data_IF_088706927245
#
_entry.id   IF_088706927245
#
_cell.length_a   1.000
_cell.length_b   1.000
_cell.length_c   1.000
_cell.angle_alpha   90.00
_cell.angle_beta   90.00
_cell.angle_gamma   90.00
#
_symmetry.space_group_name_H-M   'P 1'
#
loop_
_entity.id
_entity.type
_entity.pdbx_description
1 polymer ?
#
# COMPACT_ATOMS: atom_id res chain seq x y z
N UNK A 1 -4.55 3.90 -15.70
CA UNK A 1 -5.81 3.79 -15.36
C UNK A 1 -5.86 4.91 -15.17
N UNK A 2 -7.34 5.91 -15.85
CA UNK A 2 -7.90 6.52 -14.67
C UNK A 2 -8.22 6.41 -12.99
N UNK A 3 -8.69 7.56 -12.23
CA UNK A 3 -8.76 7.12 -10.91
C UNK A 3 -10.00 6.62 -11.23
N UNK A 4 -10.48 5.67 -10.37
CA UNK A 4 -11.79 4.75 -10.24
C UNK A 4 -13.17 5.97 -9.67
N UNK A 5 -13.99 6.11 -10.31
CA UNK A 5 -14.87 6.38 -9.49
C UNK A 5 -16.34 5.93 -9.33
N UNK A 6 -16.07 4.51 -9.54
CA UNK A 6 -17.29 3.78 -8.86
C UNK A 6 -16.75 2.22 -8.23
N UNK A 7 -17.46 1.75 -7.36
CA UNK A 7 -17.19 0.66 -6.69
C UNK A 7 -16.44 -0.42 -7.34
N UNK A 8 -17.21 -0.94 -8.39
CA UNK A 8 -16.79 -1.86 -9.90
C UNK A 8 -15.83 -1.76 -10.37
N UNK A 9 -15.13 -0.14 -10.52
CA UNK A 9 -13.66 0.59 -11.06
C UNK A 9 -13.04 0.36 -10.34
N UNK A 10 -13.21 0.85 -8.96
CA UNK A 10 -11.91 0.61 -7.74
C UNK A 10 -11.58 -0.56 -7.26
N UNK A 11 -13.19 -2.11 -7.28
CA UNK A 11 -12.60 -3.07 -7.11
C UNK A 11 -11.91 -4.02 -8.50
N UNK A 12 -12.11 -3.47 -10.09
CA UNK A 12 -10.91 -4.17 -11.17
C UNK A 12 -9.89 -3.25 -10.88
N UNK A 13 -9.62 -2.35 -10.42
CA UNK A 13 -8.74 -1.42 -10.67
C UNK A 13 -7.31 -2.48 -9.59
N UNK A 14 -8.16 -2.14 -8.38
CA UNK A 14 -7.17 -2.84 -6.86
C UNK A 14 -7.05 -4.46 -7.44
N UNK A 15 -7.53 -4.97 -8.01
CA UNK A 15 -7.68 -6.58 -8.68
C UNK A 15 -6.79 -6.84 -9.54
N UNK A 16 -6.74 -6.04 -10.97
CA UNK A 16 -5.63 -5.97 -11.67
C UNK A 16 -4.48 -5.75 -11.10
N UNK A 17 -4.14 -4.55 -10.45
CA UNK A 17 -3.06 -3.89 -9.86
C UNK A 17 -2.47 -5.18 -9.18
N UNK A 18 -3.21 -5.58 -8.17
CA UNK A 18 -2.76 -6.75 -7.75
C UNK A 18 -2.05 -7.70 -8.27
N UNK A 19 -3.22 -8.22 -9.60
CA UNK A 19 -2.42 -10.09 -10.18
C UNK A 19 -1.06 -9.18 -10.90
N UNK A 20 -1.08 -8.29 -11.49
CA UNK A 20 0.23 -7.80 -12.32
C UNK A 20 1.41 -7.36 -11.20
N UNK A 21 0.95 -7.14 -10.15
CA UNK A 21 2.34 -6.85 -8.40
C UNK A 21 2.73 -8.39 -8.54
N UNK A 22 1.58 -9.66 -8.17
CA UNK A 22 2.20 -10.99 -7.87
C UNK A 22 2.47 -11.46 -9.09
N UNK A 23 2.35 -11.27 -10.54
CA UNK A 23 3.35 -11.60 -11.53
C UNK A 23 4.92 -11.20 -11.75
N UNK A 24 4.51 -9.83 -11.47
CA UNK A 24 6.19 -9.35 -11.44
C UNK A 24 6.97 -10.16 -10.37
N UNK A 25 6.05 -10.38 -8.96
CA UNK A 25 6.77 -10.83 -7.96
C UNK A 25 7.36 -11.99 -8.02
N UNK A 26 6.86 -13.09 -8.85
CA UNK A 26 7.24 -14.17 -8.56
C UNK A 26 7.79 -14.88 -10.32
N UNK A 27 7.49 -13.68 -11.44
CA UNK A 27 8.97 -13.79 -12.42
C UNK A 27 10.18 -13.42 -12.35
N UNK A 28 10.65 -12.76 -10.85
CA UNK A 28 11.57 -12.32 -10.74
C UNK A 28 13.07 -13.15 -10.85
N UNK A 29 13.88 -12.96 -11.65
CA UNK A 29 15.49 -14.09 -11.61
C UNK A 29 15.97 -14.29 -10.59
N UNK A 30 16.38 -14.86 -10.47
CA UNK A 30 17.73 -15.39 -8.93
C UNK A 30 18.55 -14.35 -8.38
N UNK A 31 18.78 -13.23 -9.31
CA UNK A 31 19.56 -12.01 -9.36
C UNK A 31 19.18 -10.91 -8.99
N UNK A 32 17.80 -10.79 -9.55
CA UNK A 32 16.72 -10.09 -8.88
C UNK A 32 16.33 -10.07 -7.40
N UNK A 33 16.12 -11.41 -6.83
CA UNK A 33 16.06 -12.14 -5.21
C UNK A 33 17.02 -11.28 -4.73
N UNK A 34 17.96 -12.06 -5.24
CA UNK A 34 19.32 -12.03 -4.64
C UNK A 34 20.16 -10.23 -4.23
N UNK A 35 19.73 -9.34 -5.21
CA UNK A 35 20.45 -8.04 -5.50
C UNK A 35 19.91 -7.54 -4.56
N UNK A 36 20.13 -6.82 -3.47
CA UNK A 36 19.79 -5.30 -2.66
C UNK A 36 19.48 -4.37 -3.79
N UNK A 37 18.39 -3.81 -3.50
CA UNK A 37 17.20 -2.39 -3.74
C UNK A 37 18.37 -1.72 -3.54
N UNK A 38 19.44 -0.74 -4.62
CA UNK A 38 19.96 0.35 -4.48
C UNK A 38 20.00 1.51 -5.19
N UNK A 39 19.01 2.36 -4.83
CA UNK A 39 18.56 3.61 -5.86
C UNK A 39 19.50 4.76 -5.35
N UNK A 40 20.41 4.71 -5.33
CA UNK A 40 21.98 5.84 -4.83
C UNK A 40 21.96 6.41 -6.27
N UNK A 41 21.61 5.65 -7.15
CA UNK A 41 22.12 6.75 -8.41
C UNK A 41 20.81 7.37 -9.26
N UNK A 42 19.66 6.68 -8.36
CA UNK A 42 18.53 6.76 -9.22
C UNK A 42 17.81 8.23 -9.34
N UNK A 43 17.25 9.09 -10.48
CA UNK A 43 17.34 9.86 -10.53
C UNK A 43 15.86 10.47 -9.77
N UNK A 44 15.19 9.83 -8.98
CA UNK A 44 13.98 10.21 -8.08
C UNK A 44 14.66 10.02 -6.52
N UNK A 45 14.27 11.30 -5.48
CA UNK A 45 14.74 12.03 -4.09
C UNK A 45 14.02 11.30 -3.72
N UNK A 46 12.34 11.23 -3.52
CA UNK A 46 11.93 10.86 -2.94
C UNK A 46 12.40 9.88 -1.56
N UNK A 47 12.07 9.97 -0.40
CA UNK A 47 12.94 9.08 1.38
C UNK A 47 12.46 7.36 0.96
N UNK A 48 11.62 7.04 0.31
CA UNK A 48 11.28 5.95 0.17
C UNK A 48 12.64 4.91 -0.94
N UNK A 49 12.59 6.11 -1.86
CA UNK A 49 13.81 5.04 -2.44
C UNK A 49 15.19 4.59 -1.51
N UNK A 50 15.36 5.66 -0.95
CA UNK A 50 16.71 5.59 -0.16
C UNK A 50 16.28 4.37 1.17
N UNK A 51 14.96 4.49 1.38
CA UNK A 51 14.41 3.58 2.39
C UNK A 51 14.42 1.92 2.53
N UNK A 52 13.70 1.90 1.38
CA UNK A 52 13.54 0.12 0.73
C UNK A 52 14.81 -0.15 0.16
N UNK A 53 15.51 -1.32 0.78
CA UNK A 53 16.55 -2.45 0.31
C UNK A 53 16.04 -3.45 -0.51
N UNK A 54 14.86 -3.85 -0.10
CA UNK A 54 14.51 -5.61 -0.89
C UNK A 54 13.04 -5.12 -1.00
N UNK A 55 12.28 -6.17 -1.42
CA UNK A 55 10.82 -6.47 -2.12
C UNK A 55 10.05 -6.83 -0.34
N UNK A 56 11.00 -7.30 0.60
CA UNK A 56 10.22 -7.89 2.29
C UNK A 56 9.95 -5.91 2.36
N UNK A 57 10.81 -5.09 2.27
CA UNK A 57 10.35 -3.45 2.80
C UNK A 57 9.42 -2.86 1.76
N UNK A 58 8.61 -3.11 0.65
CA UNK A 58 8.43 -2.63 -0.04
C UNK A 58 6.71 -3.34 0.34
N UNK A 59 6.79 -4.72 0.39
CA UNK A 59 5.48 -5.63 1.09
C UNK A 59 5.10 -5.21 2.57
N UNK A 60 6.33 -5.14 3.12
CA UNK A 60 5.57 -4.54 4.45
C UNK A 60 5.26 -2.93 4.65
N UNK A 61 5.78 -2.09 3.53
CA UNK A 61 4.72 -0.80 3.39
C UNK A 61 3.74 -1.10 3.31
N UNK A 62 3.33 -1.87 2.13
CA UNK A 62 1.92 -2.38 1.45
C UNK A 62 0.95 -2.31 2.45
N UNK A 63 1.46 -4.12 3.84
CA UNK A 63 0.38 -4.33 4.33
C UNK A 63 0.69 -3.31 5.50
N UNK A 64 1.09 -2.50 5.94
CA UNK A 64 0.90 -1.60 7.05
C UNK A 64 0.08 -0.48 6.48
N UNK A 65 0.18 0.06 5.08
CA UNK A 65 -1.42 0.81 4.88
C UNK A 65 -2.52 0.24 4.60
N UNK A 66 -2.56 -1.38 4.57
CA UNK A 66 -3.34 -2.23 4.42
C UNK A 66 -4.15 -2.04 5.99
N UNK A 67 -3.53 -1.95 7.14
CA UNK A 67 -3.91 -2.37 8.22
C UNK A 67 -4.19 -0.89 8.85
N UNK A 68 -3.45 0.25 8.47
CA UNK A 68 -4.06 0.97 8.95
C UNK A 68 -5.22 1.55 8.40
N UNK A 69 -5.72 1.02 7.09
CA UNK A 69 -7.21 1.27 6.46
C UNK A 69 -8.08 0.39 7.51
N UNK A 70 -7.77 -0.90 7.79
CA UNK A 70 -8.73 -1.63 7.85
C UNK A 70 -8.93 -1.62 9.84
N UNK A 71 -7.99 -0.97 10.33
CA UNK A 71 -7.87 -0.43 12.01
C UNK A 71 -8.97 0.85 11.73
N UNK A 72 -8.78 1.61 11.07
CA UNK A 72 -9.64 2.61 10.80
C UNK A 72 -11.28 2.77 10.76
N UNK A 73 -11.47 1.40 9.29
CA UNK A 73 -12.89 1.72 9.75
C UNK A 73 -13.35 0.65 11.08
N UNK A 74 -12.86 -0.01 11.50
CA UNK A 74 -12.90 -0.70 12.74
C UNK A 74 -13.69 -0.18 13.99
N UNK A 75 -12.29 1.05 13.96
CA UNK A 75 -12.52 2.04 14.99
C UNK A 75 -13.45 2.29 15.11
N UNK A 76 -14.07 3.12 13.81
CA UNK A 76 -14.80 4.10 13.15
C UNK A 76 -16.84 3.44 13.41
N UNK A 77 -16.63 1.97 13.08
CA UNK A 77 -17.10 1.22 13.53
C UNK A 77 -17.98 0.89 14.83
N UNK A 78 -17.02 0.66 15.73
CA UNK A 78 -16.88 0.57 16.84
C UNK A 78 -17.08 2.06 17.90
N UNK A 79 -17.14 2.91 17.00
CA UNK A 79 -17.37 4.92 17.80
C UNK A 79 -16.43 5.41 18.46
N UNK A 80 -14.97 4.55 18.01
CA UNK A 80 -14.05 5.40 18.14
C UNK A 80 -13.72 6.40 17.45
N UNK A 81 -12.58 7.55 17.74
CA UNK A 81 -12.58 8.61 16.99
C UNK A 81 -10.95 9.01 16.76
N UNK A 82 -10.48 7.63 16.79
CA UNK A 82 -8.83 7.38 16.16
C UNK A 82 -8.58 8.06 14.82
N UNK A 83 -7.89 8.66 14.15
CA UNK A 83 -7.46 9.42 12.84
C UNK A 83 -7.03 8.08 12.82
N UNK A 84 -7.09 8.03 11.17
CA UNK A 84 -6.20 7.25 10.31
C UNK A 84 -4.97 7.00 10.03
N UNK A 85 -4.20 8.11 10.24
CA UNK A 85 -2.77 7.81 11.17
C UNK A 85 -2.33 7.82 12.88
N UNK A 86 -1.34 6.65 12.46
CA UNK A 86 -1.02 6.42 13.91
C UNK A 86 -1.03 7.45 15.25
N UNK A 87 -1.03 7.47 16.32
CA UNK A 87 -1.19 8.44 17.17
C UNK A 87 0.67 8.98 17.20
N UNK A 88 0.74 10.22 17.32
CA UNK A 88 2.01 10.38 17.28
C UNK A 88 2.38 11.46 15.81
N UNK A 89 1.74 10.65 14.60
CA UNK A 89 1.74 11.62 13.69
C UNK A 89 0.83 12.01 12.89
N UNK A 90 1.03 12.66 11.71
CA UNK A 90 0.30 13.53 10.77
C UNK A 90 0.25 13.61 9.12
N UNK A 91 -0.40 13.94 8.52
CA UNK A 91 0.05 14.43 7.47
C UNK A 91 1.76 14.60 7.11
N UNK A 92 1.64 15.80 8.01
CA UNK A 92 2.90 16.36 7.73
C UNK A 92 4.57 15.62 8.18
N UNK A 93 4.23 14.55 8.98
CA UNK A 93 5.49 13.78 9.65
C UNK A 93 5.20 12.02 9.35
N UNK A 94 4.15 11.79 8.65
CA UNK A 94 3.54 10.43 7.79
C UNK A 94 5.45 9.16 7.40
N UNK A 95 5.82 10.31 6.50
CA UNK A 95 7.51 9.72 6.36
C UNK A 95 8.05 9.48 7.59
N UNK A 96 7.78 9.82 8.87
CA UNK A 96 8.40 9.25 9.99
C UNK A 96 7.58 7.96 10.55
N UNK A 97 6.52 8.05 10.54
CA UNK A 97 5.89 6.61 10.70
C UNK A 97 6.26 5.49 9.36
N UNK A 98 6.07 5.94 8.26
CA UNK A 98 6.60 4.89 7.28
C UNK A 98 8.15 4.62 7.63
N UNK A 99 8.93 5.26 8.27
CA UNK A 99 10.29 4.72 8.42
C UNK A 99 10.35 3.78 10.06
N UNK A 100 9.19 3.83 11.10
CA UNK A 100 9.21 3.65 12.22
C UNK A 100 8.59 1.92 11.50
N UNK A 101 7.73 1.96 10.86
CA UNK A 101 7.27 0.83 10.08
C UNK A 101 8.45 0.01 9.65
N UNK A 102 9.28 0.50 8.35
CA UNK A 102 10.61 0.05 7.93
C UNK A 102 11.20 -0.65 9.24
N UNK A 103 11.57 -0.13 9.81
CA UNK A 103 12.45 -0.08 11.32
C UNK A 103 12.13 -1.43 12.18
N UNK A 104 10.54 -1.46 12.27
CA UNK A 104 10.03 -3.05 12.61
C UNK A 104 9.95 -3.68 12.06
N UNK A 105 10.26 -4.14 10.51
CA UNK A 105 10.04 -4.88 10.13
C UNK A 105 11.21 -5.95 9.91
N UNK A 106 12.38 -5.16 10.02
CA UNK A 106 13.86 -5.50 9.41
C UNK A 106 13.73 -7.44 9.94
N UNK A 107 13.42 -7.99 10.46
CA UNK A 107 13.11 -8.97 11.06
C UNK A 107 12.58 -10.26 10.47
N UNK A 108 12.05 -9.51 9.86
CA UNK A 108 10.34 -10.45 8.67
C UNK A 108 11.29 -11.09 7.77
N UNK A 109 10.91 -12.10 7.14
CA UNK A 109 11.68 -12.78 5.55
C UNK A 109 10.44 -12.18 4.89
N UNK A 110 11.05 -12.37 3.32
CA UNK A 110 10.50 -11.81 2.35
C UNK A 110 9.32 -13.16 2.13
N UNK A 111 9.40 -14.18 2.69
CA UNK A 111 8.32 -14.98 2.56
C UNK A 111 6.93 -14.54 3.31
N UNK A 112 7.42 -14.41 4.52
CA UNK A 112 6.42 -13.94 5.45
C UNK A 112 5.64 -12.34 5.10
N UNK A 113 6.63 -11.55 4.54
CA UNK A 113 6.23 -9.91 4.08
C UNK A 113 5.08 -10.43 2.87
N UNK A 114 5.37 -11.31 2.32
CA UNK A 114 4.22 -11.75 1.02
C UNK A 114 3.04 -12.10 1.73
N UNK A 115 3.36 -13.42 2.37
CA UNK A 115 1.98 -13.95 3.26
C UNK A 115 1.28 -12.92 4.01
N UNK A 116 1.61 -11.96 4.65
CA UNK A 116 1.52 -10.95 4.99
C UNK A 116 -0.06 -10.12 4.51
N UNK A 117 1.03 -9.36 3.09
CA UNK A 117 0.75 -8.67 2.67
C UNK A 117 -0.72 -9.56 1.29
N UNK A 118 -0.50 -10.53 1.09
CA UNK A 118 -1.52 -11.26 0.48
C UNK A 118 -2.98 -11.19 1.34
N UNK A 119 -2.62 -11.71 2.72
CA UNK A 119 -3.86 -11.79 4.01
C UNK A 119 -3.98 -10.32 3.94
N UNK A 120 -3.75 -9.07 3.97
CA UNK A 120 -3.74 -7.93 4.31
C UNK A 120 -4.76 -7.38 2.64
N UNK A 121 -4.23 -7.60 1.90
CA UNK A 121 -5.50 -7.53 0.40
C UNK A 121 -6.43 -8.09 0.68
N UNK A 122 -6.28 -9.01 1.04
CA UNK A 122 -7.85 -10.04 0.83
C UNK A 122 -8.62 -9.38 2.02
N UNK A 123 -8.00 -9.21 3.15
CA UNK A 123 -8.70 -8.10 4.44
C UNK A 123 -9.81 -6.92 3.78
N UNK A 124 -8.52 -6.20 3.17
CA UNK A 124 -9.58 -4.73 2.26
C UNK A 124 -10.02 -5.41 1.07
N UNK A 125 -10.34 -5.92 0.54
CA UNK A 125 -11.11 -6.24 -0.65
C UNK A 125 -12.62 -6.60 0.05
N UNK A 126 -12.29 -7.80 0.89
CA UNK A 126 -13.52 -8.25 1.85
C UNK A 126 -13.91 -6.53 2.72
N UNK A 127 -13.29 -5.97 3.50
CA UNK A 127 -14.03 -4.48 3.60
C UNK A 127 -14.70 -3.53 2.87
N UNK A 128 -14.10 -3.68 1.66
CA UNK A 128 -14.68 -2.94 0.50
C UNK A 128 -16.00 -3.45 0.34
N UNK A 129 -16.06 -4.55 0.18
CA UNK A 129 -17.70 -5.05 -0.64
C UNK A 129 -18.31 -4.92 0.64
N UNK A 130 -18.22 -4.50 2.09
CA UNK A 130 -19.34 -4.27 2.97
C UNK A 130 -19.96 -2.84 2.55
N UNK A 131 -19.34 -1.82 2.05
CA UNK A 131 -19.75 -0.50 1.42
C UNK A 131 -20.63 -0.37 0.11
N UNK A 132 -21.73 0.29 0.20
CA UNK A 132 -22.40 0.56 -1.08
C UNK A 132 -21.05 1.31 -2.13
N UNK A 133 -21.60 2.16 -2.94
CA UNK A 133 -21.37 2.85 -3.98
C UNK A 133 -21.16 3.99 -3.81
N UNK A 134 -22.46 4.50 -3.19
CA UNK A 134 -23.04 6.13 -2.49
C UNK A 134 -21.94 5.96 -1.45
N UNK A 135 -21.66 5.42 0.06
CA UNK A 135 -21.03 5.40 0.57
C UNK A 135 -19.83 5.81 0.55
N UNK A 136 -19.41 4.76 -0.59
CA UNK A 136 -18.01 5.07 -1.02
C UNK A 136 -17.12 6.00 -1.70
N UNK A 137 -18.34 7.06 -2.70
CA UNK A 137 -17.91 8.04 -3.49
C UNK A 137 -18.49 9.27 -3.27
N UNK A 138 -19.59 9.29 -1.98
CA UNK A 138 -20.31 10.41 -1.81
C UNK A 138 -19.18 11.18 -1.25
N UNK A 139 -19.08 12.77 -1.35
CA UNK A 139 -17.96 12.99 -0.81
C UNK A 139 -18.72 13.41 0.67
N UNK A 140 -17.72 13.60 1.21
CA UNK A 140 -18.25 13.47 3.02
C UNK A 140 -19.47 12.86 3.51
N UNK A 141 -19.84 11.49 2.70
CA UNK A 141 -20.66 10.89 3.48
C UNK A 141 -20.60 10.08 5.03
N UNK A 142 -19.42 9.96 5.02
CA UNK A 142 -19.20 9.93 6.50
C UNK A 142 -18.35 11.29 6.75
N UNK A 143 -18.54 11.42 8.00
CA UNK A 143 -18.35 12.76 8.78
C UNK A 143 -16.54 12.73 8.87
N UNK A 144 -16.20 11.32 9.54
CA UNK A 144 -15.00 10.86 9.90
C UNK A 144 -13.78 11.25 8.79
N UNK A 145 -14.32 10.96 7.71
CA UNK A 145 -13.47 11.35 6.21
C UNK A 145 -13.34 12.90 5.89
N UNK A 146 -13.56 13.86 6.13
CA UNK A 146 -13.54 14.79 5.93
C UNK A 146 -14.34 15.22 4.78
N UNK A 147 -13.49 16.17 3.88
CA UNK A 147 -14.17 16.82 3.01
C UNK A 147 -13.59 15.66 2.14
N UNK A 148 -13.36 14.34 2.18
CA UNK A 148 -12.83 13.26 1.06
C UNK A 148 -13.73 12.66 1.14
N UNK A 149 -13.67 11.13 0.59
CA UNK A 149 -14.82 9.70 0.89
C UNK A 149 -13.88 8.96 0.69
N UNK A 150 -15.01 7.45 1.09
CA UNK A 150 -13.71 6.42 1.70
C UNK A 150 -13.12 5.94 0.71
N UNK A 151 -13.35 5.97 -0.55
CA UNK A 151 -13.55 5.13 -1.67
C UNK A 151 -12.07 5.35 -2.12
N UNK A 152 -11.46 6.85 -1.76
CA UNK A 152 -10.50 7.85 -1.70
C UNK A 152 -9.36 6.61 -1.08
N UNK A 153 -9.45 6.82 -0.03
CA UNK A 153 -8.13 5.73 1.10
C UNK A 153 -8.58 4.04 0.60
N UNK A 154 -9.53 3.61 -0.28
CA UNK A 154 -8.79 2.46 -0.85
C UNK A 154 -8.63 2.27 -2.08
N UNK A 155 -8.45 3.26 -2.53
CA UNK A 155 -7.72 3.28 -3.74
C UNK A 155 -6.07 3.60 -3.67
N UNK A 156 -5.95 4.43 -2.93
CA UNK A 156 -4.53 5.01 -2.06
C UNK A 156 -3.65 4.11 -1.78
N UNK A 157 -4.41 2.78 -0.82
CA UNK A 157 -3.65 1.46 -0.19
C UNK A 157 -3.65 0.91 -0.89
N UNK A 158 -4.59 0.56 -2.31
CA UNK A 158 -4.73 -0.72 -3.40
C UNK A 158 -4.37 -0.07 -4.53
N UNK A 159 -4.69 0.18 -5.89
CA UNK A 159 -4.44 0.04 -6.68
C UNK A 159 -3.25 1.13 -6.96
N UNK A 160 -3.06 2.81 -6.42
CA UNK A 160 -1.97 3.49 -6.38
C UNK A 160 -0.82 3.02 -5.74
N UNK A 161 -0.53 2.18 -4.50
CA UNK A 161 0.46 1.78 -3.66
C UNK A 161 1.03 0.44 -4.98
N UNK A 162 0.13 -0.55 -5.22
CA UNK A 162 0.33 -1.17 -6.19
C UNK A 162 1.24 -0.75 -7.13
N UNK A 163 0.66 0.42 -7.76
CA UNK A 163 1.39 0.61 -9.01
C UNK A 163 3.00 1.62 -8.33
N UNK A 164 2.96 2.07 -7.69
CA UNK A 164 4.35 2.47 -6.66
C UNK A 164 5.32 1.46 -6.22
N UNK A 165 4.83 0.07 -5.73
CA UNK A 165 5.16 -0.98 -5.50
C UNK A 165 6.10 -1.55 -6.71
N UNK A 166 5.22 -1.29 -7.82
CA UNK A 166 5.66 -2.23 -9.48
C UNK A 166 6.58 -1.10 -10.17
N UNK A 167 7.00 0.38 -9.87
CA UNK A 167 7.77 0.91 -10.49
C UNK A 167 8.78 0.92 -9.40
N UNK A 168 8.97 0.13 -8.53
CA UNK A 168 10.22 0.04 -7.52
C UNK A 168 11.06 -1.26 -8.18
N UNK A 169 10.24 -2.38 -8.20
CA UNK A 169 10.88 -3.70 -8.86
C UNK A 169 11.09 -3.49 -10.07
N UNK A 170 10.27 -2.87 -11.04
CA UNK A 170 10.70 -2.01 -12.15
C UNK A 170 12.33 -1.82 -12.56
N UNK A 171 12.43 -0.46 -11.44
CA UNK A 171 13.28 0.46 -11.53
C UNK A 171 14.86 -0.58 -10.57
N UNK A 172 14.76 -1.65 -10.09
CA UNK A 172 15.62 -2.41 -9.54
C UNK A 172 15.89 -3.58 -10.66
N UNK A 173 14.91 -4.03 -11.24
CA UNK A 173 15.36 -4.99 -12.58
C UNK A 173 16.25 -4.32 -13.77
N UNK A 174 15.97 -2.94 -13.71
CA UNK A 174 16.86 -2.46 -14.88
C UNK A 174 18.12 -2.40 -14.53
N UNK A 175 18.67 -1.81 -13.22
CA UNK A 175 19.91 -2.04 -12.38
C UNK A 175 20.69 -3.08 -12.46
N UNK A 176 19.75 -4.48 -12.06
CA UNK A 176 20.38 -5.35 -11.91
C UNK A 176 20.70 -6.24 -13.09
N UNK A 177 19.67 -5.88 -14.62
CA UNK A 177 20.21 -6.33 -16.10
C UNK A 177 21.26 -5.03 -16.65
N UNK A 178 21.40 -4.06 -15.70
CA UNK A 178 22.12 -2.77 -16.25
C UNK A 178 22.04 -2.45 -17.64
#
# INVERSE_FOLDING_TARGET
MPRPKTKDELRIAADTNYKKLMAMIENRTSEEKEAPYDFSEYEKKEAHWQRDKNLRDVLMHLNEWHLLLLEWIKNRENGSNKPFLLEGYSWKTYGDMNRMFWERCQDITEDEALARFMQSHRQVMEALEQFSEEELFTKSFYPWVGGSNIGSYFISVTSSHYDWAMKKIKAHKKIVIG
#
